data_IF_029232859245
#
_entry.id   IF_029232859245
#
_cell.length_a   1.000
_cell.length_b   1.000
_cell.length_c   1.000
_cell.angle_alpha   90.00
_cell.angle_beta   90.00
_cell.angle_gamma   90.00
#
_symmetry.space_group_name_H-M   'P 1'
#
loop_
_entity.id
_entity.type
_entity.pdbx_description
1 polymer ?
#
# COMPACT_ATOMS: atom_id res chain seq x y z
N UNK A 1 -83.57 -72.94 40.63
CA UNK A 1 -83.21 -72.08 39.54
C UNK A 1 -82.06 -71.05 40.20
N UNK A 2 -81.22 -70.94 41.01
CA UNK A 2 -79.98 -70.54 41.49
C UNK A 2 -78.75 -70.69 41.03
N UNK A 3 -78.30 -72.23 40.03
CA UNK A 3 -77.62 -72.66 39.21
C UNK A 3 -77.69 -72.02 37.90
N UNK A 4 -78.24 -70.96 37.31
CA UNK A 4 -78.54 -70.67 36.13
C UNK A 4 -78.36 -69.22 36.11
N UNK A 5 -78.23 -68.81 37.35
CA UNK A 5 -78.20 -67.35 37.80
C UNK A 5 -76.71 -66.98 38.28
N UNK A 6 -75.99 -67.97 39.32
CA UNK A 6 -74.45 -67.93 39.50
C UNK A 6 -74.03 -68.50 38.13
N UNK A 7 -74.40 -69.56 37.22
CA UNK A 7 -73.57 -69.36 35.79
C UNK A 7 -73.40 -68.26 34.87
N UNK A 8 -74.75 -67.43 34.78
CA UNK A 8 -74.75 -65.99 34.11
C UNK A 8 -73.90 -65.37 34.97
N UNK A 9 -73.94 -65.18 36.62
CA UNK A 9 -72.81 -63.90 36.80
C UNK A 9 -71.66 -64.58 36.51
N UNK A 10 -71.28 -65.45 36.76
CA UNK A 10 -69.68 -66.09 36.84
C UNK A 10 -69.19 -65.75 35.20
N UNK A 11 -70.10 -65.98 34.06
CA UNK A 11 -70.23 -66.00 32.73
C UNK A 11 -69.79 -64.10 32.00
N UNK A 12 -70.74 -63.78 33.25
CA UNK A 12 -70.45 -61.75 32.93
C UNK A 12 -69.02 -61.02 33.92
N UNK A 13 -68.79 -61.99 35.02
CA UNK A 13 -67.42 -61.61 35.67
C UNK A 13 -66.20 -61.92 34.90
N UNK A 14 -66.45 -63.09 34.50
CA UNK A 14 -65.20 -63.88 32.79
C UNK A 14 -64.85 -62.48 31.94
N UNK A 15 -65.95 -61.92 31.39
CA UNK A 15 -66.24 -61.79 30.14
C UNK A 15 -65.56 -59.88 30.50
N UNK A 16 -65.88 -59.43 31.50
CA UNK A 16 -65.70 -58.21 32.41
C UNK A 16 -64.01 -58.40 32.73
N UNK A 17 -63.17 -59.61 33.41
CA UNK A 17 -62.19 -59.93 33.01
C UNK A 17 -61.20 -60.23 31.97
N UNK A 18 -61.82 -60.55 31.01
CA UNK A 18 -61.61 -60.76 29.38
C UNK A 18 -61.48 -59.02 28.88
N UNK A 19 -62.16 -58.33 29.45
CA UNK A 19 -62.25 -56.85 29.07
C UNK A 19 -60.90 -55.95 29.19
N UNK A 20 -60.81 -56.07 30.70
CA UNK A 20 -59.62 -55.41 31.58
C UNK A 20 -58.92 -55.88 31.08
N UNK A 21 -58.39 -57.50 30.83
CA UNK A 21 -57.21 -57.51 30.00
C UNK A 21 -56.89 -57.38 28.69
N UNK A 22 -57.63 -57.15 27.91
CA UNK A 22 -57.42 -56.66 26.57
C UNK A 22 -57.26 -54.92 26.88
N UNK A 23 -57.78 -54.21 27.48
CA UNK A 23 -57.89 -52.71 28.08
C UNK A 23 -56.19 -52.78 28.41
N UNK A 24 -56.06 -53.44 29.51
CA UNK A 24 -54.26 -53.38 29.89
C UNK A 24 -53.29 -53.89 28.34
N UNK A 25 -53.92 -55.11 27.91
CA UNK A 25 -53.04 -55.08 27.16
C UNK A 25 -52.41 -54.03 25.33
N UNK A 26 -53.63 -53.79 25.30
CA UNK A 26 -53.91 -52.14 24.53
C UNK A 26 -52.95 -51.13 25.23
N UNK A 27 -52.94 -50.56 26.63
CA UNK A 27 -52.47 -50.05 27.07
C UNK A 27 -51.31 -50.28 27.25
N UNK A 28 -50.95 -51.40 27.34
CA UNK A 28 -49.03 -51.71 27.18
C UNK A 28 -48.77 -51.89 26.01
N UNK A 29 -49.49 -51.94 24.93
CA UNK A 29 -49.08 -51.74 23.50
C UNK A 29 -48.45 -50.45 23.31
N UNK A 30 -49.49 -49.55 23.54
CA UNK A 30 -49.86 -48.04 23.48
C UNK A 30 -48.06 -47.60 24.16
N UNK A 31 -48.12 -47.89 25.21
CA UNK A 31 -46.71 -47.37 26.48
C UNK A 31 -45.48 -47.64 25.57
N UNK A 32 -45.35 -49.12 24.94
CA UNK A 32 -44.57 -49.12 24.33
C UNK A 32 -44.81 -48.71 22.61
N UNK A 33 -45.31 -48.50 21.96
CA UNK A 33 -45.31 -47.69 20.96
C UNK A 33 -44.76 -46.35 21.40
N UNK A 34 -45.47 -45.73 22.13
CA UNK A 34 -44.87 -44.14 22.84
C UNK A 34 -43.49 -44.53 23.39
N UNK A 35 -42.94 -45.12 23.85
CA UNK A 35 -41.62 -45.42 24.39
C UNK A 35 -40.58 -45.50 22.69
N UNK A 36 -41.15 -46.84 22.06
CA UNK A 36 -40.47 -46.29 20.86
C UNK A 36 -39.95 -45.22 20.26
N UNK A 37 -41.09 -44.04 20.22
CA UNK A 37 -41.39 -43.49 19.12
C UNK A 37 -40.45 -42.03 19.86
N UNK A 38 -40.52 -41.85 21.37
CA UNK A 38 -39.12 -41.33 22.24
C UNK A 38 -38.11 -41.16 21.48
N UNK A 39 -37.26 -42.48 21.68
CA UNK A 39 -36.18 -43.22 21.25
C UNK A 39 -35.84 -42.38 19.48
N UNK A 40 -36.97 -42.54 18.85
CA UNK A 40 -36.67 -42.09 17.47
C UNK A 40 -36.54 -40.54 17.27
N UNK A 41 -37.17 -39.66 18.12
CA UNK A 41 -37.42 -38.54 17.89
C UNK A 41 -35.93 -37.48 18.89
N UNK A 42 -35.46 -38.41 19.74
CA UNK A 42 -34.09 -38.07 20.66
C UNK A 42 -32.85 -38.01 19.46
N UNK A 43 -33.05 -39.35 18.33
CA UNK A 43 -31.78 -39.48 17.38
C UNK A 43 -32.51 -38.16 16.26
N UNK A 44 -33.36 -37.94 15.84
CA UNK A 44 -33.86 -36.90 15.26
C UNK A 44 -33.07 -35.43 15.50
N UNK A 45 -33.18 -35.23 16.95
CA UNK A 45 -32.80 -34.25 17.70
C UNK A 45 -31.25 -33.87 17.46
N UNK A 46 -31.22 -35.54 17.75
CA UNK A 46 -29.15 -35.33 18.31
C UNK A 46 -28.78 -35.22 16.67
N UNK A 47 -29.41 -35.57 15.26
CA UNK A 47 -28.49 -35.33 14.41
C UNK A 47 -28.90 -34.05 13.66
N UNK A 48 -30.27 -33.45 13.64
CA UNK A 48 -30.32 -32.15 13.42
C UNK A 48 -29.12 -31.11 14.26
N UNK A 49 -28.67 -31.21 15.59
CA UNK A 49 -28.14 -30.48 16.15
C UNK A 49 -26.68 -31.20 15.79
N UNK A 50 -26.56 -32.20 15.45
CA UNK A 50 -25.03 -32.32 14.79
C UNK A 50 -24.66 -31.62 13.42
N UNK A 51 -25.94 -31.76 12.79
CA UNK A 51 -25.43 -30.38 11.50
C UNK A 51 -25.71 -28.81 12.03
N UNK A 52 -26.52 -28.93 12.66
CA UNK A 52 -26.23 -27.24 12.99
C UNK A 52 -24.99 -26.64 13.53
N UNK A 53 -24.79 -27.59 14.37
CA UNK A 53 -23.07 -27.08 14.99
C UNK A 53 -22.14 -27.67 13.80
N UNK A 54 -22.28 -28.26 12.91
CA UNK A 54 -21.30 -28.92 11.53
C UNK A 54 -21.33 -27.00 10.87
N UNK A 55 -22.51 -26.56 10.72
CA UNK A 55 -22.83 -25.59 9.80
C UNK A 55 -22.27 -24.33 10.35
N UNK A 56 -22.33 -24.15 11.73
CA UNK A 56 -22.40 -22.82 12.84
C UNK A 56 -20.38 -22.97 12.70
N UNK A 57 -19.68 -24.14 12.61
CA UNK A 57 -18.41 -24.43 12.55
C UNK A 57 -17.88 -23.93 11.22
N UNK A 58 -18.45 -24.31 10.12
CA UNK A 58 -18.01 -24.40 8.64
C UNK A 58 -18.06 -22.18 8.55
N UNK A 59 -19.50 -22.01 8.77
CA UNK A 59 -19.62 -20.64 8.99
C UNK A 59 -18.32 -19.58 10.00
N UNK A 60 -17.78 -20.09 10.50
CA UNK A 60 -17.18 -19.55 11.89
C UNK A 60 -15.45 -19.79 10.93
N UNK A 61 -15.39 -20.97 10.41
CA UNK A 61 -13.87 -20.99 9.78
C UNK A 61 -14.03 -20.10 8.40
N UNK A 62 -15.30 -20.07 7.54
CA UNK A 62 -15.16 -19.54 6.21
C UNK A 62 -14.96 -17.77 6.84
N UNK A 63 -15.98 -17.16 7.74
CA UNK A 63 -15.58 -16.16 8.21
C UNK A 63 -14.12 -15.84 8.91
N UNK A 64 -13.17 -16.82 9.19
CA UNK A 64 -11.91 -16.75 9.82
C UNK A 64 -11.30 -16.66 8.55
N UNK A 65 -10.83 -17.13 7.43
CA UNK A 65 -10.39 -17.22 6.47
C UNK A 65 -10.64 -16.26 5.26
N UNK A 66 -11.84 -15.69 5.43
CA UNK A 66 -12.11 -13.68 4.97
C UNK A 66 -11.15 -13.18 5.42
N UNK A 67 -11.20 -12.68 6.65
CA UNK A 67 -10.12 -11.57 7.03
C UNK A 67 -8.62 -11.80 7.03
N UNK A 68 -8.75 -13.30 7.20
CA UNK A 68 -6.94 -13.31 6.53
C UNK A 68 -6.59 -13.17 5.31
N UNK A 69 -7.77 -13.63 4.42
CA UNK A 69 -7.34 -13.45 2.90
C UNK A 69 -7.08 -11.69 2.79
N UNK A 70 -8.01 -10.70 3.12
CA UNK A 70 -8.28 -9.53 2.88
C UNK A 70 -6.92 -8.83 3.35
N UNK A 71 -6.26 -8.89 4.99
CA UNK A 71 -5.08 -8.27 5.63
C UNK A 71 -4.16 -9.24 4.42
N UNK A 72 -3.76 -10.15 3.61
CA UNK A 72 -2.74 -10.54 3.12
C UNK A 72 -3.25 -10.16 1.93
N UNK A 73 -3.83 -9.69 1.16
CA UNK A 73 -4.24 -8.79 -0.05
C UNK A 73 -4.03 -7.62 0.18
N UNK A 74 -4.10 -7.17 1.30
CA UNK A 74 -4.27 -5.63 1.52
C UNK A 74 -2.57 -5.13 1.86
N UNK A 75 -1.86 -6.32 2.44
CA UNK A 75 -0.64 -6.42 2.31
C UNK A 75 0.81 -6.72 1.39
N UNK A 76 -0.27 -7.37 0.14
CA UNK A 76 0.28 -7.32 -0.94
C UNK A 76 0.33 -6.42 -1.90
N UNK A 77 -0.54 -5.78 -2.12
CA UNK A 77 -0.86 -4.16 -2.63
C UNK A 77 -0.26 -3.35 -2.15
N UNK A 78 0.16 -3.40 -0.76
CA UNK A 78 0.91 -2.32 -0.32
C UNK A 78 2.40 -2.68 -0.34
N UNK A 79 2.89 -3.79 -0.63
CA UNK A 79 4.10 -4.05 -1.02
C UNK A 79 4.68 -4.00 -2.53
N UNK A 80 3.68 -4.00 -3.06
CA UNK A 80 3.44 -4.00 -4.57
C UNK A 80 3.60 -2.41 -5.16
N UNK A 81 2.96 -1.32 -4.18
CA UNK A 81 2.81 0.33 -4.71
C UNK A 81 4.53 0.21 -3.94
N UNK A 82 5.02 0.11 -2.98
CA UNK A 82 6.47 0.15 -2.04
C UNK A 82 7.06 -0.26 -3.13
N UNK A 83 6.88 -1.33 -3.73
CA UNK A 83 7.98 -1.63 -5.06
C UNK A 83 8.22 -0.88 -6.29
N UNK A 84 6.78 -0.21 -6.38
CA UNK A 84 6.19 0.48 -7.84
C UNK A 84 6.92 1.61 -7.12
N UNK A 85 6.67 2.54 -6.14
CA UNK A 85 7.69 3.53 -5.56
C UNK A 85 9.04 3.38 -5.91
N UNK A 86 10.00 2.32 -5.34
CA UNK A 86 11.27 2.16 -5.23
C UNK A 86 12.18 1.94 -7.04
N UNK A 87 11.02 1.52 -7.87
CA UNK A 87 11.66 1.54 -9.03
C UNK A 87 10.98 2.78 -9.32
N UNK A 88 9.99 3.78 -9.48
CA UNK A 88 10.28 5.17 -9.94
C UNK A 88 11.32 5.72 -9.26
N UNK A 89 11.66 5.35 -8.30
CA UNK A 89 12.71 6.33 -7.59
C UNK A 89 14.33 6.02 -8.10
N UNK A 90 14.36 4.78 -8.52
CA UNK A 90 15.51 4.57 -9.23
C UNK A 90 15.25 5.11 -11.02
N UNK A 91 14.46 4.78 -11.51
CA UNK A 91 14.46 5.18 -13.17
C UNK A 91 14.64 6.92 -12.61
N UNK A 92 14.04 7.77 -11.75
CA UNK A 92 14.46 9.41 -11.33
C UNK A 92 16.42 9.28 -11.16
N UNK A 93 16.70 8.83 -10.44
CA UNK A 93 18.14 8.16 -9.97
C UNK A 93 19.07 8.54 -11.29
N UNK A 94 18.56 7.19 -12.20
CA UNK A 94 19.02 6.92 -13.40
C UNK A 94 19.18 8.23 -14.57
N UNK A 95 17.78 8.78 -14.43
CA UNK A 95 17.75 10.23 -15.20
C UNK A 95 18.39 11.06 -15.50
N UNK A 96 18.64 11.23 -13.63
CA UNK A 96 19.38 12.28 -13.09
C UNK A 96 20.90 12.26 -13.59
N UNK A 97 21.84 10.87 -13.38
CA UNK A 97 22.74 10.58 -13.08
C UNK A 97 23.43 10.77 -14.49
N UNK A 98 22.30 10.75 -15.59
CA UNK A 98 22.51 10.66 -17.06
C UNK A 98 22.29 12.15 -17.63
N UNK A 99 21.88 13.19 -17.47
CA UNK A 99 21.10 14.56 -17.16
C UNK A 99 23.03 14.96 -16.81
N UNK A 100 23.43 14.56 -15.84
CA UNK A 100 24.61 15.36 -15.39
C UNK A 100 25.88 14.44 -15.90
N UNK A 101 26.17 13.49 -16.35
CA UNK A 101 27.16 12.87 -16.96
C UNK A 101 27.43 13.46 -18.49
N UNK A 102 26.16 13.91 -19.00
CA UNK A 102 25.61 14.41 -20.33
C UNK A 102 26.22 16.03 -20.42
N UNK A 103 25.46 16.40 -19.24
CA UNK A 103 26.45 18.17 -18.63
C UNK A 103 27.83 18.41 -18.38
N UNK A 104 28.36 17.02 -17.31
CA UNK A 104 30.09 17.14 -17.18
C UNK A 104 30.59 16.88 -18.72
N UNK A 105 30.03 16.28 -19.75
CA UNK A 105 31.25 15.70 -21.28
C UNK A 105 30.91 16.92 -21.84
N UNK A 106 29.83 17.55 -21.88
CA UNK A 106 30.13 19.10 -22.76
C UNK A 106 30.56 20.29 -22.07
N UNK A 107 30.64 19.93 -20.58
CA UNK A 107 31.51 20.96 -19.95
C UNK A 107 33.05 20.60 -20.21
N UNK A 108 33.74 19.55 -20.26
CA UNK A 108 34.47 18.82 -20.44
C UNK A 108 35.21 19.37 -22.06
N UNK A 109 34.26 18.79 -22.70
CA UNK A 109 34.30 19.26 -24.27
C UNK A 109 34.35 20.88 -24.80
N UNK A 110 33.49 21.84 -24.05
CA UNK A 110 33.61 23.27 -24.08
C UNK A 110 34.89 23.60 -23.55
N UNK A 111 35.61 22.83 -22.39
CA UNK A 111 36.66 23.43 -21.48
C UNK A 111 38.34 23.44 -22.71
N UNK A 112 37.90 22.07 -22.76
CA UNK A 112 39.06 21.63 -23.74
C UNK A 112 39.24 22.61 -25.55
N UNK A 113 38.27 22.92 -25.93
CA UNK A 113 37.60 23.78 -27.20
C UNK A 113 38.36 25.07 -26.85
N UNK A 114 38.06 25.83 -25.40
CA UNK A 114 38.56 26.68 -25.47
C UNK A 114 40.08 26.55 -24.88
N UNK A 115 40.60 25.47 -24.54
CA UNK A 115 41.96 25.67 -24.29
C UNK A 115 42.32 25.51 -25.86
N UNK A 116 42.11 24.76 -26.63
CA UNK A 116 42.72 24.88 -27.99
C UNK A 116 42.91 26.09 -28.81
N UNK A 117 41.43 27.20 -28.61
CA UNK A 117 41.35 28.18 -29.29
C UNK A 117 42.05 29.12 -28.80
N UNK A 118 42.77 29.25 -27.07
CA UNK A 118 43.36 29.77 -26.57
C UNK A 118 45.02 29.69 -27.69
N UNK A 119 44.96 28.72 -28.00
CA UNK A 119 46.71 28.27 -28.50
C UNK A 119 46.63 28.63 -29.84
N UNK A 120 45.42 29.17 -30.95
CA UNK A 120 45.53 29.57 -32.22
C UNK A 120 46.43 30.99 -31.95
N UNK A 121 46.80 31.46 -32.98
CA UNK A 121 47.57 32.88 -33.16
C UNK A 121 46.37 33.88 -33.90
N UNK A 122 46.10 33.44 -34.78
CA UNK A 122 45.37 34.58 -35.34
C UNK A 122 43.37 34.62 -35.11
N UNK A 123 42.89 35.49 -34.91
CA UNK A 123 41.11 36.18 -34.43
C UNK A 123 40.64 35.75 -35.56
N UNK A 124 40.57 35.09 -36.49
CA UNK A 124 39.74 34.67 -37.65
C UNK A 124 39.47 33.41 -37.56
N UNK A 125 40.60 32.47 -37.51
CA UNK A 125 40.17 31.03 -36.27
C UNK A 125 39.66 30.82 -35.31
N UNK A 126 40.13 31.79 -34.61
CA UNK A 126 39.43 31.76 -33.38
C UNK A 126 38.09 31.81 -33.33
N UNK A 127 37.66 33.05 -34.05
CA UNK A 127 36.22 33.23 -34.51
C UNK A 127 35.66 32.09 -34.73
N UNK A 128 36.09 31.48 -36.01
CA UNK A 128 35.27 30.19 -36.69
C UNK A 128 34.94 28.91 -35.61
N UNK A 129 35.68 29.28 -34.71
CA UNK A 129 35.20 28.13 -33.19
C UNK A 129 33.99 28.31 -32.76
N UNK A 130 33.48 29.79 -32.27
CA UNK A 130 32.58 30.60 -31.68
C UNK A 130 30.71 29.64 -31.74
N UNK A 131 30.76 29.23 -33.35
CA UNK A 131 29.79 28.85 -33.22
C UNK A 131 29.40 26.89 -32.88
N UNK A 132 30.17 26.55 -32.81
CA UNK A 132 30.36 25.27 -32.19
C UNK A 132 30.19 25.73 -30.77
N UNK A 133 30.93 26.19 -30.12
CA UNK A 133 30.71 26.83 -28.52
C UNK A 133 29.46 27.44 -28.30
N UNK A 134 28.93 27.51 -29.06
CA UNK A 134 27.62 28.33 -29.08
C UNK A 134 26.21 27.07 -29.12
N UNK A 135 26.90 26.54 -29.71
CA UNK A 135 26.09 25.37 -30.11
C UNK A 135 26.10 24.00 -28.99
N UNK A 136 27.63 24.04 -28.43
CA UNK A 136 27.60 23.28 -27.11
C UNK A 136 27.14 23.67 -25.64
N UNK A 137 27.40 24.88 -25.82
CA UNK A 137 26.74 25.90 -25.27
C UNK A 137 25.07 25.79 -24.77
N UNK A 138 24.39 25.78 -26.18
CA UNK A 138 22.91 25.61 -25.86
C UNK A 138 22.46 24.49 -26.35
N UNK A 139 23.02 23.22 -25.85
CA UNK A 139 22.63 21.76 -25.79
C UNK A 139 22.77 21.39 -23.87
N UNK A 140 23.79 22.14 -23.23
CA UNK A 140 23.43 22.50 -21.87
C UNK A 140 21.94 23.29 -21.32
N UNK A 141 20.58 22.77 -21.97
CA UNK A 141 19.38 23.19 -21.57
C UNK A 141 19.29 22.72 -20.27
N UNK A 142 19.54 23.00 -19.30
CA UNK A 142 19.09 23.37 -17.73
C UNK A 142 17.81 23.44 -17.56
N UNK A 143 17.08 23.97 -18.66
CA UNK A 143 15.75 24.37 -18.53
C UNK A 143 14.71 23.33 -18.77
N UNK A 144 14.94 22.61 -20.03
CA UNK A 144 14.60 21.47 -20.49
C UNK A 144 14.82 19.93 -19.67
N UNK A 145 16.12 20.52 -19.66
CA UNK A 145 16.13 18.95 -18.51
C UNK A 145 15.54 19.61 -16.61
N UNK A 146 15.41 20.29 -16.62
CA UNK A 146 14.76 20.64 -15.16
C UNK A 146 13.30 20.46 -15.64
N UNK A 147 12.27 21.25 -16.51
CA UNK A 147 11.43 20.49 -16.74
C UNK A 147 10.92 18.81 -17.30
N UNK A 148 11.63 17.98 -17.61
CA UNK A 148 11.25 16.73 -17.87
C UNK A 148 11.81 16.13 -16.25
N UNK A 149 12.53 16.59 -15.49
CA UNK A 149 12.78 16.24 -13.84
C UNK A 149 11.68 16.79 -12.77
N UNK A 150 10.96 18.05 -13.00
CA UNK A 150 9.85 17.98 -12.52
C UNK A 150 8.28 17.58 -12.79
N UNK A 151 8.50 17.04 -14.22
CA UNK A 151 7.18 16.60 -14.62
C UNK A 151 7.14 14.84 -13.76
N UNK A 152 8.65 14.64 -13.63
CA UNK A 152 8.53 13.03 -13.62
C UNK A 152 8.40 12.80 -11.91
N UNK A 153 8.90 14.14 -11.16
CA UNK A 153 9.05 14.39 -9.79
C UNK A 153 7.35 14.65 -9.31
N UNK A 154 6.98 15.09 -10.10
CA UNK A 154 4.85 15.84 -9.57
C UNK A 154 4.56 14.24 -9.73
N UNK A 155 4.85 13.30 -10.17
CA UNK A 155 4.21 11.85 -10.89
C UNK A 155 4.36 11.13 -9.80
N UNK A 156 5.35 11.31 -8.68
CA UNK A 156 6.08 10.89 -7.58
C UNK A 156 5.52 11.48 -6.48
N UNK A 157 5.48 12.47 -6.37
CA UNK A 157 5.23 13.56 -5.08
C UNK A 157 4.41 14.91 -5.35
N UNK A 158 3.22 14.57 -6.03
CA UNK A 158 2.23 15.28 -6.66
C UNK A 158 1.81 16.71 -5.57
N UNK A 159 1.77 16.44 -4.53
CA UNK A 159 1.30 17.06 -3.38
C UNK A 159 2.66 18.12 -2.92
N UNK A 160 3.81 17.91 -3.41
CA UNK A 160 5.47 18.46 -2.78
C UNK A 160 5.30 19.78 -3.01
N UNK A 161 5.44 19.69 -4.49
CA UNK A 161 5.68 21.27 -5.13
C UNK A 161 4.39 22.33 -4.72
N UNK A 162 3.19 21.85 -4.90
CA UNK A 162 2.41 22.37 -3.97
C UNK A 162 2.62 23.05 -2.99
N UNK A 163 2.77 22.19 -2.07
CA UNK A 163 3.00 22.34 -0.61
C UNK A 163 3.86 23.73 -0.69
N UNK A 164 5.38 23.75 -1.05
CA UNK A 164 5.93 24.69 -1.22
C UNK A 164 5.54 25.81 -1.95
N UNK A 165 4.93 26.26 -2.67
CA UNK A 165 4.91 26.90 -3.03
C UNK A 165 3.60 27.79 -2.18
N UNK A 166 2.81 27.00 -1.61
CA UNK A 166 1.71 27.89 -0.71
C UNK A 166 2.14 27.82 0.45
N UNK A 167 3.10 26.95 1.35
CA UNK A 167 3.31 27.71 2.61
C UNK A 167 4.84 28.13 3.15
N UNK A 168 6.06 27.83 1.62
CA UNK A 168 6.64 28.45 1.36
C UNK A 168 7.07 29.52 0.03
N UNK A 169 6.30 30.35 0.03
CA UNK A 169 6.05 31.03 -1.25
C UNK A 169 7.26 31.99 -2.04
N UNK A 170 8.09 32.24 -0.60
CA UNK A 170 9.14 33.11 -1.05
C UNK A 170 10.35 32.73 -1.03
N UNK A 171 10.81 30.92 -1.80
CA UNK A 171 11.24 30.44 -2.21
C UNK A 171 11.68 30.75 -3.14
N UNK A 172 12.61 31.00 -3.90
CA UNK A 172 12.97 31.14 -5.23
C UNK A 172 12.87 29.86 -5.73
N UNK A 173 13.32 29.74 -7.51
CA UNK A 173 13.06 28.65 -8.30
C UNK A 173 14.43 27.35 -7.93
N UNK A 174 15.40 28.51 -7.63
CA UNK A 174 16.87 27.51 -7.07
C UNK A 174 16.64 27.06 -6.17
N UNK A 175 15.75 27.10 -4.82
CA UNK A 175 15.84 26.93 -3.53
C UNK A 175 14.38 25.41 -3.75
N UNK A 176 13.56 25.93 -4.77
CA UNK A 176 12.81 25.06 -4.96
C UNK A 176 13.17 23.67 -5.62
N UNK A 177 14.19 24.18 -6.50
CA UNK A 177 14.79 22.96 -7.38
C UNK A 177 15.82 22.09 -6.34
N UNK A 178 16.41 23.12 -5.02
CA UNK A 178 17.30 22.40 -3.94
C UNK A 178 16.32 21.46 -3.54
N UNK A 179 14.82 21.45 -2.59
CA UNK A 179 13.78 20.85 -1.87
C UNK A 179 14.02 19.75 -2.86
N UNK A 180 13.89 20.18 -3.87
CA UNK A 180 13.21 18.80 -4.76
C UNK A 180 14.27 17.65 -4.84
N UNK A 181 15.83 18.55 -4.98
CA UNK A 181 17.26 17.04 -5.14
C UNK A 181 16.86 16.57 -3.58
N UNK A 182 16.74 17.37 -2.36
CA UNK A 182 16.66 16.59 -1.25
C UNK A 182 15.53 15.94 -0.98
N UNK A 183 14.78 15.77 -1.62
CA UNK A 183 13.55 15.03 -1.35
C UNK A 183 13.30 13.60 -2.15
N UNK A 184 14.59 13.63 -3.06
CA UNK A 184 14.98 12.40 -4.12
C UNK A 184 16.70 12.12 -3.23
N UNK A 185 16.46 11.79 -1.94
CA UNK A 185 17.42 11.54 -0.80
C UNK A 185 18.69 11.53 -1.50
N UNK A 186 19.41 12.90 -2.34
CA UNK A 186 20.32 12.88 -2.76
C UNK A 186 21.65 14.00 -2.11
N UNK A 187 22.44 13.42 -2.14
CA UNK A 187 23.73 13.58 -1.11
C UNK A 187 24.25 15.33 -1.44
N UNK A 188 24.80 16.40 -0.45
CA UNK A 188 25.34 17.37 -1.25
C UNK A 188 26.49 17.40 -2.35
N UNK A 189 27.24 15.92 -1.63
CA UNK A 189 27.80 16.19 -2.89
C UNK A 189 27.33 15.31 -4.51
N UNK A 190 26.23 14.93 -4.80
CA UNK A 190 25.62 14.84 -5.68
C UNK A 190 24.91 15.94 -6.46
N UNK A 191 24.49 16.66 -5.11
CA UNK A 191 24.00 17.86 -5.77
C UNK A 191 24.75 18.98 -6.50
N UNK A 192 26.35 18.83 -5.78
CA UNK A 192 27.02 19.71 -6.11
C UNK A 192 27.27 18.99 -7.69
N UNK A 193 27.70 18.00 -8.39
CA UNK A 193 27.85 17.18 -9.47
C UNK A 193 27.33 17.65 -10.41
N UNK A 194 25.54 17.63 -10.20
CA UNK A 194 24.41 17.96 -10.93
C UNK A 194 24.22 19.40 -11.38
N UNK A 195 24.82 20.19 -9.73
CA UNK A 195 24.54 21.75 -10.94
C UNK A 195 26.20 22.49 -11.24
N UNK A 196 26.60 21.48 -11.57
CA UNK A 196 28.38 21.99 -11.49
C UNK A 196 28.69 23.04 -10.75
N UNK A 197 28.09 23.15 -9.31
CA UNK A 197 28.96 23.63 -8.13
C UNK A 197 29.61 23.28 -7.08
N UNK A 198 30.49 23.91 -6.83
CA UNK A 198 31.28 23.39 -5.29
C UNK A 198 30.34 22.62 -4.37
N UNK A 199 30.81 21.44 -3.42
CA UNK A 199 30.47 21.60 -2.72
C UNK A 199 29.53 22.58 -1.32
N UNK A 200 30.86 23.01 -1.16
CA UNK A 200 31.14 24.44 -0.01
C UNK A 200 30.03 25.49 -0.58
N UNK A 201 29.65 25.53 -2.00
CA UNK A 201 28.40 26.20 -2.84
C UNK A 201 27.12 25.97 -2.71
N UNK A 202 26.81 24.57 -2.07
CA UNK A 202 25.65 23.42 -2.21
C UNK A 202 25.05 23.73 -0.67
N UNK A 203 26.41 23.90 0.08
CA UNK A 203 26.32 23.89 1.47
C UNK A 203 25.46 24.96 2.20
N UNK A 204 26.10 26.21 1.00
CA UNK A 204 25.64 27.47 1.47
C UNK A 204 24.35 27.74 1.18
N UNK A 205 23.66 27.28 -0.36
CA UNK A 205 22.50 27.12 -0.40
C UNK A 205 21.80 26.32 0.73
N UNK A 206 22.13 25.40 1.13
CA UNK A 206 20.87 24.40 1.93
C UNK A 206 21.19 25.51 3.63
N UNK A 207 22.10 25.88 3.92
CA UNK A 207 22.26 27.07 5.03
C UNK A 207 20.69 27.72 4.89
N UNK A 208 21.10 28.60 3.96
CA UNK A 208 20.14 29.87 3.50
C UNK A 208 18.58 29.16 2.88
N UNK A 209 18.53 27.90 2.72
CA UNK A 209 16.92 27.20 2.82
C UNK A 209 16.33 27.21 4.16
N UNK A 210 17.18 26.71 4.91
CA UNK A 210 17.29 26.22 5.85
C UNK A 210 16.75 27.59 7.13
N UNK A 211 17.28 28.75 6.38
CA UNK A 211 16.76 30.06 7.35
C UNK A 211 15.39 30.07 6.91
N UNK A 212 15.52 30.48 5.65
CA UNK A 212 14.11 30.78 4.95
C UNK A 212 12.77 29.46 5.36
N UNK A 213 13.62 28.44 5.68
CA UNK A 213 12.05 27.29 6.16
C UNK A 213 11.95 27.72 7.61
N UNK A 214 12.67 28.51 8.45
CA UNK A 214 13.03 28.89 9.55
C UNK A 214 12.94 27.69 10.87
N UNK A 215 13.97 26.71 10.32
CA UNK A 215 13.95 25.41 10.74
C UNK A 215 15.07 25.78 12.17
N UNK A 216 15.02 25.08 13.26
CA UNK A 216 14.89 24.61 14.34
C UNK A 216 16.68 24.19 14.35
N UNK A 217 17.71 24.75 15.32
CA UNK A 217 18.88 23.92 14.92
C UNK A 217 18.88 22.36 14.93
N UNK A 218 18.44 22.00 16.04
CA UNK A 218 17.92 20.13 16.17
C UNK A 218 17.65 19.85 14.95
N UNK A 219 16.92 20.38 13.94
CA UNK A 219 16.24 19.70 12.81
C UNK A 219 16.80 19.88 11.68
N UNK A 220 17.42 18.66 11.28
CA UNK A 220 17.75 18.29 9.95
C UNK A 220 16.61 18.55 8.68
N UNK A 221 17.82 19.50 8.20
CA UNK A 221 16.55 19.83 6.61
C UNK A 221 16.63 18.32 5.67
N UNK A 222 17.03 17.33 5.52
CA UNK A 222 16.66 16.48 5.01
C UNK A 222 15.19 15.65 5.60
N UNK A 223 14.75 15.94 6.54
CA UNK A 223 14.07 15.18 7.70
C UNK A 223 13.07 16.01 7.16
N UNK A 224 13.19 17.35 7.06
CA UNK A 224 12.29 18.25 7.14
C UNK A 224 11.17 17.73 5.87
N UNK A 225 12.08 18.40 4.84
CA UNK A 225 11.69 18.32 3.53
C UNK A 225 11.00 16.67 3.26
N UNK A 226 11.76 16.06 3.62
CA UNK A 226 10.42 14.73 3.27
C UNK A 226 9.66 14.31 4.21
N UNK A 227 9.55 14.85 5.07
CA UNK A 227 7.76 15.27 5.84
C UNK A 227 6.65 16.23 5.48
N UNK A 228 7.32 16.94 4.33
CA UNK A 228 6.28 17.65 3.43
C UNK A 228 5.14 17.74 2.56
N UNK A 229 5.09 16.30 2.32
CA UNK A 229 4.28 14.96 1.61
C UNK A 229 3.19 14.67 2.69
N UNK A 230 3.39 14.40 3.93
CA UNK A 230 2.14 13.81 5.18
C UNK A 230 1.68 14.93 5.33
N UNK A 231 0.58 15.11 4.41
CA UNK A 231 -0.73 15.94 5.15
C UNK A 231 -1.98 14.75 4.39
N UNK A 232 -1.92 13.92 5.37
CA UNK A 232 -2.88 12.80 5.76
C UNK A 232 -4.06 13.70 5.68
N UNK A 233 -4.89 13.79 4.82
CA UNK A 233 -6.58 13.90 5.24
C UNK A 233 -7.14 12.52 4.74
#
# INVERSE_FOLDING_TARGET
MEKKKNMSDDQSKMLLENLHYKTELDNNQLKLKKAKSRELIIFIISGSAMILLGLIIINYRNRRKTGIRETLIHKQKKQLAENELKTKEAELMQMSTFIVEKNELLNTINTDLKYHQNLLNNNADKKSLEPLRQKLKSEINEKADWAKFQKHLFSIHPNFIKTLNTEYPNLSTGEIKLCCYLKMNQTTKDIAQWTSLSVRAVENKRYRLRKKLALKKATRLDVFIHGLDIQTV
#
